data_IF_818886178005
#
_entry.id   IF_818886178005
#
_cell.length_a   1.000
_cell.length_b   1.000
_cell.length_c   1.000
_cell.angle_alpha   90.00
_cell.angle_beta   90.00
_cell.angle_gamma   90.00
#
_symmetry.space_group_name_H-M   'P 1'
#
loop_
_entity.id
_entity.type
_entity.pdbx_description
1 polymer ?
#
# COMPACT_ATOMS: atom_id res chain seq x y z
N UNK A 1 0.57 -0.21 21.94
CA UNK A 1 1.13 0.16 22.65
C UNK A 1 2.37 1.15 22.59
N UNK A 2 2.60 1.64 21.32
CA UNK A 2 3.30 2.66 20.98
C UNK A 2 2.84 4.37 21.57
N UNK A 3 2.20 4.19 22.47
CA UNK A 3 2.16 5.64 22.93
C UNK A 3 0.86 6.29 22.16
N UNK A 4 0.19 7.64 22.48
CA UNK A 4 -0.76 8.41 21.71
C UNK A 4 -0.20 8.79 20.38
N UNK A 5 -1.22 8.76 19.64
CA UNK A 5 -1.07 9.47 17.95
C UNK A 5 -0.52 10.48 18.09
N UNK A 6 0.22 11.12 17.26
CA UNK A 6 0.59 12.46 17.20
C UNK A 6 0.75 12.59 15.69
N UNK A 7 0.75 14.14 15.04
CA UNK A 7 0.87 14.43 13.90
C UNK A 7 1.37 15.15 14.00
N UNK A 8 2.84 15.26 13.61
CA UNK A 8 4.23 16.07 12.95
C UNK A 8 3.65 17.39 12.16
N UNK A 9 4.25 18.50 12.30
CA UNK A 9 3.65 19.71 11.89
C UNK A 9 3.93 19.66 10.20
N UNK A 10 2.72 20.41 9.52
CA UNK A 10 2.87 19.91 7.99
C UNK A 10 4.00 20.74 6.71
N UNK A 11 4.32 22.12 7.99
CA UNK A 11 5.13 23.08 7.02
C UNK A 11 6.77 22.19 7.25
N UNK A 12 6.90 21.92 8.64
CA UNK A 12 7.90 21.05 8.71
C UNK A 12 8.65 19.44 7.57
N UNK A 13 7.21 19.20 7.39
CA UNK A 13 7.31 17.96 6.67
C UNK A 13 7.60 18.39 4.96
N UNK A 14 7.16 19.30 5.05
CA UNK A 14 7.22 20.10 3.23
C UNK A 14 8.51 20.46 3.49
N UNK A 15 9.28 21.10 4.45
CA UNK A 15 10.51 21.84 4.33
C UNK A 15 11.45 20.76 4.17
N UNK A 16 11.14 19.78 4.95
CA UNK A 16 12.19 18.22 5.12
C UNK A 16 12.04 17.40 3.34
N UNK A 17 10.81 17.23 2.96
CA UNK A 17 10.47 16.74 1.55
C UNK A 17 11.33 17.73 0.46
N UNK A 18 11.09 19.28 0.50
CA UNK A 18 11.69 20.23 -0.46
C UNK A 18 13.00 19.83 -0.30
N UNK A 19 14.03 19.82 0.71
CA UNK A 19 15.31 19.90 1.30
C UNK A 19 15.83 18.77 0.12
N UNK A 20 15.35 16.95 1.06
CA UNK A 20 15.25 16.13 0.20
C UNK A 20 15.54 16.15 -1.04
N UNK A 21 14.20 16.92 -1.92
CA UNK A 21 14.36 16.70 -3.50
C UNK A 21 15.65 17.95 -4.13
N UNK A 22 15.74 18.81 -3.18
CA UNK A 22 16.95 19.70 -3.05
C UNK A 22 18.69 19.27 -3.23
N UNK A 23 18.41 18.41 -2.42
CA UNK A 23 19.44 17.05 -3.00
C UNK A 23 19.34 16.10 -3.11
N UNK A 24 18.69 15.93 -4.74
CA UNK A 24 18.57 15.24 -5.59
C UNK A 24 17.99 14.12 -5.74
N UNK A 25 17.00 13.88 -4.29
CA UNK A 25 16.24 13.02 -4.13
C UNK A 25 14.59 12.97 -4.85
N UNK A 26 14.49 11.73 -5.72
CA UNK A 26 13.69 12.00 -6.85
C UNK A 26 12.39 11.35 -6.36
N UNK A 27 12.37 10.47 -5.09
CA UNK A 27 11.14 9.70 -4.82
C UNK A 27 11.02 9.93 -2.87
N UNK A 28 9.83 10.36 -2.34
CA UNK A 28 10.05 10.55 -0.91
C UNK A 28 8.65 9.51 -0.59
N UNK A 29 8.88 8.86 0.75
CA UNK A 29 7.77 7.97 0.69
C UNK A 29 7.20 8.72 2.31
N UNK A 30 6.18 9.33 2.50
CA UNK A 30 5.07 9.43 3.44
C UNK A 30 4.89 8.25 4.54
N UNK A 31 5.63 8.24 5.44
CA UNK A 31 5.43 6.80 6.45
C UNK A 31 4.92 7.37 8.11
N UNK A 32 3.79 6.45 8.24
CA UNK A 32 3.10 6.96 9.93
C UNK A 32 2.58 5.35 10.44
N UNK A 33 2.61 4.74 11.54
CA UNK A 33 1.59 3.62 12.27
C UNK A 33 0.10 3.75 11.01
N UNK A 34 -0.28 4.83 10.63
CA UNK A 34 -1.57 4.76 10.03
C UNK A 34 -1.55 6.04 9.34
N UNK A 35 -0.94 6.09 8.31
CA UNK A 35 -0.99 7.60 7.96
C UNK A 35 -1.59 8.63 7.19
N UNK A 36 -3.01 7.74 6.84
CA UNK A 36 -4.28 8.84 5.94
C UNK A 36 -4.71 9.08 7.59
N UNK A 37 -4.52 8.54 8.60
CA UNK A 37 -5.25 9.24 9.94
C UNK A 37 -4.85 10.87 10.56
N UNK A 38 -3.62 10.92 9.78
CA UNK A 38 -2.79 12.13 10.02
C UNK A 38 -3.71 13.53 10.01
N UNK A 39 -4.06 14.49 10.76
CA UNK A 39 -4.80 15.06 11.55
C UNK A 39 -4.12 16.49 12.04
N UNK A 40 -3.62 17.51 11.85
CA UNK A 40 -2.62 18.59 12.38
C UNK A 40 -3.59 19.82 12.73
N UNK A 41 -3.65 20.63 13.69
CA UNK A 41 -3.73 22.19 13.62
C UNK A 41 -2.63 23.20 14.54
N UNK A 42 -2.53 23.68 14.26
CA UNK A 42 -1.95 24.99 15.74
C UNK A 42 -2.12 25.07 16.97
N UNK A 43 -3.41 24.65 17.15
CA UNK A 43 -4.34 24.44 18.66
C UNK A 43 -3.85 22.94 19.14
N UNK A 44 -3.52 21.92 18.47
CA UNK A 44 -3.60 20.04 18.33
C UNK A 44 -3.37 19.58 17.30
N UNK A 45 -2.04 18.71 17.53
CA UNK A 45 -1.68 17.59 16.94
C UNK A 45 -1.92 16.21 17.22
N UNK A 46 -3.38 16.02 17.74
CA UNK A 46 -3.52 14.75 18.28
C UNK A 46 -5.23 14.52 17.67
N UNK A 47 -5.02 13.36 17.10
CA UNK A 47 -6.77 13.21 16.26
C UNK A 47 -8.15 13.41 17.26
N UNK A 48 -7.74 12.71 18.29
CA UNK A 48 -9.08 12.58 19.52
C UNK A 48 -9.25 13.69 19.87
N UNK A 49 -8.19 14.97 20.12
CA UNK A 49 -8.40 16.27 20.47
C UNK A 49 -9.28 16.57 19.41
N UNK A 50 -9.16 16.76 18.21
CA UNK A 50 -9.41 17.52 17.17
C UNK A 50 -10.92 16.69 16.30
N UNK A 51 -11.36 15.55 16.91
CA UNK A 51 -12.74 15.19 16.38
C UNK A 51 -14.02 15.74 17.63
N UNK A 52 -13.12 16.24 18.47
CA UNK A 52 -13.85 16.31 19.95
C UNK A 52 -14.04 17.61 19.40
N UNK A 53 -13.82 18.33 19.42
CA UNK A 53 -13.51 20.48 19.55
C UNK A 53 -14.09 20.50 18.04
N UNK A 54 -15.47 21.29 18.58
CA UNK A 54 -15.95 22.01 17.08
C UNK A 54 -15.71 23.19 16.90
N UNK A 55 -14.70 24.11 17.54
CA UNK A 55 -14.14 25.12 18.06
C UNK A 55 -12.61 24.89 16.79
N UNK A 56 -11.86 23.88 16.51
CA UNK A 56 -10.48 23.83 15.88
C UNK A 56 -10.88 24.08 14.43
N UNK A 57 -10.41 25.05 14.30
CA UNK A 57 -9.97 25.86 12.71
C UNK A 57 -9.07 25.39 11.98
N UNK A 58 -8.78 25.41 10.84
CA UNK A 58 -7.90 25.09 10.26
C UNK A 58 -7.27 23.89 10.20
N UNK A 59 -7.72 22.50 10.70
CA UNK A 59 -7.32 21.17 10.53
C UNK A 59 -7.21 20.89 8.87
N UNK A 60 -5.34 20.73 8.92
CA UNK A 60 -4.86 19.95 7.65
C UNK A 60 -5.48 18.28 8.38
N UNK A 61 -5.90 18.47 6.79
CA UNK A 61 -5.60 16.39 7.15
C UNK A 61 -5.00 15.61 6.30
N UNK A 62 -4.17 14.63 5.88
CA UNK A 62 -3.29 13.51 5.32
C UNK A 62 -3.81 14.16 4.07
N UNK A 63 -5.05 14.47 3.29
CA UNK A 63 -4.93 14.79 1.95
C UNK A 63 -4.68 16.09 1.34
N UNK A 64 -4.97 16.93 2.42
CA UNK A 64 -4.56 18.43 2.35
C UNK A 64 -2.58 18.00 2.55
N UNK A 65 -2.00 17.43 3.16
CA UNK A 65 -0.02 17.44 3.52
C UNK A 65 -0.09 16.75 2.09
N UNK A 66 -0.83 15.72 1.34
CA UNK A 66 -0.02 14.85 0.55
C UNK A 66 0.19 15.52 -1.07
N UNK A 67 -1.18 16.46 -0.97
CA UNK A 67 -1.52 17.59 -1.82
C UNK A 67 -0.30 19.06 -1.57
N UNK A 68 0.02 19.46 -0.62
CA UNK A 68 1.01 20.28 -0.27
C UNK A 68 2.27 19.56 -0.73
N UNK A 69 2.79 18.33 -0.55
CA UNK A 69 3.81 17.51 -0.93
C UNK A 69 3.87 17.38 -2.35
N UNK A 70 3.25 16.86 -2.98
CA UNK A 70 3.23 16.92 -4.33
C UNK A 70 3.37 18.29 -4.96
N UNK A 71 2.67 19.27 -4.75
CA UNK A 71 3.13 20.61 -5.18
C UNK A 71 4.52 21.15 -5.01
N UNK A 72 5.28 20.74 -4.11
CA UNK A 72 6.87 21.03 -4.35
C UNK A 72 7.68 20.84 -5.81
N UNK A 73 7.49 19.71 -6.54
CA UNK A 73 7.85 19.60 -7.58
C UNK A 73 7.11 18.59 -8.58
N UNK A 74 6.45 18.77 -10.08
CA UNK A 74 6.00 17.53 -10.46
C UNK A 74 7.26 16.59 -11.20
N UNK A 75 8.16 16.37 -11.06
CA UNK A 75 9.73 15.58 -10.90
C UNK A 75 9.83 14.81 -8.95
N UNK A 76 9.19 14.99 -8.52
CA UNK A 76 9.32 14.52 -7.16
C UNK A 76 7.95 13.27 -7.17
N UNK A 77 8.87 12.32 -6.89
CA UNK A 77 7.85 11.13 -6.68
C UNK A 77 7.29 11.27 -5.16
N UNK A 78 5.92 10.93 -5.28
CA UNK A 78 5.07 11.21 -3.79
C UNK A 78 4.70 9.75 -3.45
N UNK A 79 5.00 8.82 -2.41
CA UNK A 79 4.33 7.49 -1.83
C UNK A 79 4.33 7.94 -0.90
N UNK A 80 3.36 7.03 -0.10
CA UNK A 80 2.60 6.35 1.13
C UNK A 80 2.43 5.67 1.44
N UNK A 81 2.73 4.97 2.88
CA UNK A 81 2.40 3.52 3.06
C UNK A 81 1.70 3.16 4.86
N UNK A 82 0.92 2.39 4.55
CA UNK A 82 0.38 2.08 5.79
C UNK A 82 -0.84 3.05 6.17
N UNK A 83 -1.96 1.99 5.78
CA UNK A 83 -3.39 2.69 5.49
C UNK A 83 -3.63 1.55 6.23
N UNK A 84 -4.75 2.34 7.54
CA UNK A 84 -5.97 1.54 7.88
C UNK A 84 -7.16 1.63 7.04
N UNK A 85 -8.15 0.91 6.29
CA UNK A 85 -8.90 1.31 5.02
C UNK A 85 -10.09 2.08 5.32
N UNK A 86 -10.31 1.68 6.71
CA UNK A 86 -10.87 3.33 7.11
C UNK A 86 -10.84 4.60 7.22
N UNK A 87 -9.62 4.53 6.83
CA UNK A 87 -9.00 6.34 7.31
C UNK A 87 -8.80 6.82 5.65
N UNK A 88 -8.60 5.91 4.80
CA UNK A 88 -8.28 6.41 3.14
C UNK A 88 -9.95 7.08 2.97
N UNK A 89 -9.73 8.38 2.67
CA UNK A 89 -11.20 9.20 2.31
C UNK A 89 -11.03 9.12 1.01
N UNK A 90 -12.07 9.72 0.27
CA UNK A 90 -11.97 9.64 -1.48
C UNK A 90 -11.29 11.27 -1.75
N UNK A 91 -11.02 12.03 -0.67
CA UNK A 91 -10.43 13.52 -0.83
C UNK A 91 -8.72 12.73 -1.05
N UNK A 92 -8.15 11.80 -0.26
CA UNK A 92 -7.23 11.21 -0.75
C UNK A 92 -7.15 10.55 -1.90
N UNK A 93 -7.89 9.82 -2.05
CA UNK A 93 -8.22 9.44 -3.60
C UNK A 93 -8.06 10.09 -5.10
N UNK A 94 -8.84 11.82 -4.68
CA UNK A 94 -8.49 12.50 -5.65
C UNK A 94 -7.79 13.39 -6.12
N UNK A 95 -6.50 13.75 -4.64
CA UNK A 95 -5.67 14.06 -4.69
C UNK A 95 -4.04 12.97 -5.85
N UNK A 96 -4.78 11.82 -5.29
CA UNK A 96 -4.15 10.67 -6.04
C UNK A 96 -4.17 10.79 -7.78
N UNK A 97 -5.41 10.46 -8.18
CA UNK A 97 -5.85 10.94 -9.09
C UNK A 97 -5.52 12.52 -9.93
N UNK A 98 -5.54 13.39 -9.25
CA UNK A 98 -5.30 14.81 -9.83
C UNK A 98 -3.79 15.50 -10.17
N UNK A 99 -2.84 14.72 -9.24
CA UNK A 99 -1.70 14.69 -8.78
C UNK A 99 -0.58 13.70 -9.60
N UNK A 100 -0.10 13.81 -11.32
CA UNK A 100 0.66 11.99 -11.59
C UNK A 100 2.05 11.82 -11.26
N UNK A 101 2.78 12.99 -10.29
CA UNK A 101 3.82 12.67 -9.11
C UNK A 101 3.93 12.08 -7.80
N UNK A 102 1.94 11.91 -7.46
CA UNK A 102 1.61 11.13 -6.47
C UNK A 102 1.49 9.52 -7.04
N UNK A 103 1.76 8.61 -6.93
CA UNK A 103 1.81 7.27 -6.98
C UNK A 103 0.52 6.61 -6.99
N UNK A 104 0.43 6.30 -8.25
CA UNK A 104 -0.85 5.73 -8.68
C UNK A 104 -0.92 3.51 -7.81
N UNK A 105 -0.80 4.31 -6.44
CA UNK A 105 -0.59 2.88 -5.55
C UNK A 105 -1.04 3.03 -4.42
N UNK A 106 -1.94 2.15 -3.94
CA UNK A 106 -2.67 1.90 -2.05
C UNK A 106 -1.94 0.55 -1.76
N UNK A 107 -1.70 0.80 -0.24
CA UNK A 107 -1.93 -0.58 0.63
C UNK A 107 -2.78 -0.59 1.37
N UNK A 108 -3.65 -1.68 1.07
CA UNK A 108 -4.72 -1.45 1.72
C UNK A 108 -4.70 -2.79 2.39
N UNK A 109 -4.63 -2.91 3.71
CA UNK A 109 -4.46 -4.02 4.58
C UNK A 109 -5.97 -5.23 4.59
N UNK A 110 -6.16 -6.09 4.02
CA UNK A 110 -7.48 -6.80 4.78
C UNK A 110 -7.49 -7.51 5.70
N UNK A 111 -6.30 -7.93 6.04
CA UNK A 111 -6.18 -9.48 7.00
C UNK A 111 -7.19 -10.45 7.06
N UNK A 112 -8.02 -10.44 6.76
CA UNK A 112 -9.07 -11.68 6.36
C UNK A 112 -9.93 -11.41 5.26
N UNK A 113 -10.76 -12.39 4.28
CA UNK A 113 -11.69 -11.97 3.63
C UNK A 113 -13.27 -12.42 4.46
N UNK A 114 -12.98 -12.64 5.97
CA UNK A 114 -14.56 -13.08 6.13
C UNK A 114 -14.89 -12.00 7.50
N UNK A 115 -15.98 -11.31 7.48
CA UNK A 115 -16.27 -10.70 8.79
C UNK A 115 -16.20 -11.04 9.75
N UNK A 116 -16.91 -12.47 10.50
CA UNK A 116 -16.36 -12.94 11.77
C UNK A 116 -15.08 -12.55 12.03
N UNK A 117 -14.12 -13.07 11.18
CA UNK A 117 -12.64 -13.30 11.57
C UNK A 117 -12.10 -11.95 11.76
N UNK A 118 -12.26 -10.55 10.99
CA UNK A 118 -12.34 -9.27 10.82
C UNK A 118 -12.68 -9.14 12.22
N UNK A 119 -13.47 -9.34 12.79
CA UNK A 119 -14.31 -8.37 13.91
C UNK A 119 -13.63 -9.52 15.14
N UNK A 120 -13.35 -10.79 15.31
CA UNK A 120 -12.41 -11.44 16.11
C UNK A 120 -10.91 -11.02 15.83
N UNK A 121 -10.79 -9.90 14.48
CA UNK A 121 -9.34 -9.21 14.96
C UNK A 121 -9.52 -7.51 15.39
N UNK A 122 -10.38 -7.39 15.57
CA UNK A 122 -10.79 -6.28 16.06
C UNK A 122 -10.93 -4.91 14.78
N UNK A 123 -10.91 -5.38 13.89
CA UNK A 123 -11.22 -4.44 12.96
C UNK A 123 -12.23 -3.60 13.17
N UNK A 124 -12.44 -2.97 12.45
CA UNK A 124 -13.63 -1.82 12.46
C UNK A 124 -14.33 -1.55 11.23
N UNK A 125 -14.18 -2.90 9.90
CA UNK A 125 -14.75 -2.77 9.00
C UNK A 125 -15.09 -4.52 8.73
N UNK A 126 -16.08 -4.78 7.83
CA UNK A 126 -16.42 -5.80 7.22
C UNK A 126 -15.81 -6.08 5.67
N UNK A 127 -16.57 -7.41 5.42
CA UNK A 127 -15.81 -7.42 3.72
C UNK A 127 -16.42 -7.06 3.00
N UNK A 128 -17.59 -6.39 2.92
CA UNK A 128 -18.55 -5.80 2.15
C UNK A 128 -18.25 -4.37 2.01
N UNK A 129 -17.83 -3.89 3.45
CA UNK A 129 -17.78 -2.40 3.31
C UNK A 129 -16.50 -2.51 2.80
N UNK A 130 -15.03 -3.39 3.04
CA UNK A 130 -13.62 -3.92 2.44
C UNK A 130 -13.74 -3.20 0.44
N UNK A 131 -14.81 -4.05 -0.11
CA UNK A 131 -15.39 -4.40 -1.17
C UNK A 131 -15.78 -3.32 -2.18
N UNK A 132 -16.79 -2.23 -1.34
CA UNK A 132 -16.92 -1.20 -1.41
C UNK A 132 -15.69 -0.29 -1.88
N UNK A 133 -14.76 -0.36 -0.80
CA UNK A 133 -13.51 0.63 -0.97
C UNK A 133 -12.47 0.60 -2.18
N UNK A 134 -12.56 -0.89 -2.09
CA UNK A 134 -11.70 -1.57 -3.39
C UNK A 134 -12.46 -0.83 -4.78
N UNK A 135 -13.67 -0.55 -5.36
CA UNK A 135 -14.50 -0.15 -5.93
C UNK A 135 -14.49 1.38 -6.16
N UNK A 136 -14.55 2.14 -5.27
CA UNK A 136 -14.20 3.64 -4.58
C UNK A 136 -12.88 3.84 -5.66
N UNK A 137 -11.88 3.10 -4.97
CA UNK A 137 -10.63 3.38 -5.22
C UNK A 137 -10.36 3.42 -6.89
N UNK A 138 -11.09 2.12 -7.61
CA UNK A 138 -11.29 2.05 -8.98
C UNK A 138 -11.99 2.83 -9.35
N UNK A 139 -12.62 3.45 -9.22
CA UNK A 139 -13.79 4.20 -9.25
C UNK A 139 -12.66 5.89 -9.62
N UNK A 140 -12.27 6.20 -8.85
CA UNK A 140 -12.20 7.55 -8.74
C UNK A 140 -10.74 7.47 -9.43
N UNK A 141 -9.68 6.79 -8.32
CA UNK A 141 -8.17 6.91 -9.25
C UNK A 141 -8.30 6.15 -10.88
N UNK A 142 -8.55 5.27 -10.79
CA UNK A 142 -8.79 4.08 -11.68
C UNK A 142 -8.36 2.56 -11.84
N UNK A 143 -8.99 2.26 -13.21
CA UNK A 143 -8.20 0.45 -12.64
C UNK A 143 -7.50 -0.26 -12.62
N UNK A 144 -6.10 0.98 -13.08
CA UNK A 144 -4.62 0.20 -13.60
C UNK A 144 -3.90 0.63 -12.06
N UNK A 145 -4.97 1.45 -10.92
CA UNK A 145 -4.25 1.71 -9.54
C UNK A 145 -3.54 0.39 -9.03
N UNK A 146 -2.28 0.57 -8.43
CA UNK A 146 -1.92 -0.84 -7.90
C UNK A 146 -2.38 -0.97 -6.52
N UNK A 147 -2.63 -2.22 -6.42
CA UNK A 147 -3.80 -2.71 -4.81
C UNK A 147 -2.78 -3.88 -4.63
N UNK A 148 -1.94 -3.49 -2.91
CA UNK A 148 -1.66 -4.51 -1.70
C UNK A 148 -2.61 -4.50 -0.68
N UNK A 149 -2.38 -5.75 -0.21
CA UNK A 149 -2.57 -6.19 0.89
C UNK A 149 -2.27 -7.22 1.98
N UNK A 150 -2.49 -7.19 3.01
CA UNK A 150 -2.12 -8.28 4.19
C UNK A 150 -2.76 -9.28 4.28
N UNK A 151 -2.78 -10.14 4.79
CA UNK A 151 -3.56 -11.16 5.06
C UNK A 151 -2.76 -11.88 5.89
N UNK A 152 -3.42 -12.49 7.02
CA UNK A 152 -3.05 -13.51 8.41
C UNK A 152 -4.55 -14.71 7.93
N UNK A 153 -3.80 -15.86 7.77
CA UNK A 153 -4.59 -16.90 8.03
C UNK A 153 -4.36 -17.73 9.45
N UNK A 154 -5.38 -18.97 9.13
CA UNK A 154 -5.45 -19.58 10.42
C UNK A 154 -5.27 -18.91 11.77
N UNK A 155 -6.15 -18.11 11.88
CA UNK A 155 -6.49 -16.69 13.27
C UNK A 155 -7.36 -17.87 13.91
N UNK A 156 -7.81 -17.73 15.54
CA UNK A 156 -8.02 -18.22 16.21
C UNK A 156 -9.13 -18.17 16.12
N UNK A 157 -9.93 -19.65 16.05
CA UNK A 157 -11.33 -20.66 15.13
C UNK A 157 -11.77 -19.90 14.06
N UNK A 158 -10.57 -19.74 13.19
CA UNK A 158 -11.12 -19.89 11.56
C UNK A 158 -11.34 -20.92 11.19
N UNK A 159 -12.67 -20.99 10.35
CA UNK A 159 -13.07 -22.54 9.48
C UNK A 159 -12.63 -22.35 8.34
N UNK A 160 -12.87 -23.66 7.77
CA UNK A 160 -12.71 -23.87 6.41
C UNK A 160 -13.19 -22.86 5.48
N UNK A 161 -14.20 -22.84 5.63
CA UNK A 161 -15.50 -21.68 4.58
C UNK A 161 -15.04 -20.27 5.09
N UNK A 162 -15.05 -19.95 6.42
CA UNK A 162 -14.00 -18.49 6.61
C UNK A 162 -12.72 -18.27 5.59
N UNK A 163 -11.85 -19.01 5.49
CA UNK A 163 -10.73 -19.42 4.88
C UNK A 163 -10.86 -19.08 3.17
N UNK A 164 -11.87 -20.14 3.04
CA UNK A 164 -12.77 -19.97 1.36
C UNK A 164 -12.71 -18.56 1.09
N UNK A 165 -13.37 -17.88 2.23
CA UNK A 165 -13.93 -16.46 1.82
C UNK A 165 -12.99 -15.30 1.34
N UNK A 166 -11.82 -15.75 2.61
CA UNK A 166 -10.16 -15.11 2.69
C UNK A 166 -9.80 -15.39 0.98
N UNK A 167 -9.45 -16.33 0.41
CA UNK A 167 -9.15 -16.57 -1.42
C UNK A 167 -10.53 -16.12 -1.87
N UNK A 168 -11.98 -15.71 -1.74
CA UNK A 168 -12.95 -15.56 -2.93
C UNK A 168 -12.46 -14.05 -2.81
N UNK A 169 -12.16 -13.67 -1.27
CA UNK A 169 -12.12 -11.48 -1.57
C UNK A 169 -10.91 -11.61 -2.53
N UNK A 170 -9.73 -12.25 -2.67
CA UNK A 170 -8.70 -12.42 -3.04
C UNK A 170 -8.91 -12.35 -4.58
N UNK A 171 -9.66 -13.29 -5.12
CA UNK A 171 -10.77 -13.18 -6.37
C UNK A 171 -11.08 -12.15 -7.18
N UNK A 172 -11.83 -11.51 -6.13
CA UNK A 172 -12.61 -10.37 -6.68
C UNK A 172 -12.06 -9.02 -6.14
N UNK A 173 -10.81 -9.04 -6.02
CA UNK A 173 -10.15 -7.67 -5.86
C UNK A 173 -8.75 -8.01 -6.98
N UNK A 174 -8.08 -8.81 -6.89
CA UNK A 174 -7.12 -8.98 -7.70
C UNK A 174 -5.61 -8.82 -7.64
N UNK A 175 -5.09 -8.46 -6.67
CA UNK A 175 -4.02 -7.66 -5.92
C UNK A 175 -3.02 -7.51 -6.72
N UNK A 176 -2.23 -6.44 -7.18
CA UNK A 176 -0.55 -6.61 -7.33
C UNK A 176 0.06 -7.32 -7.20
N UNK A 177 0.29 -7.60 -5.47
CA UNK A 177 0.44 -8.18 -4.97
C UNK A 177 0.01 -8.09 -3.42
N UNK A 178 0.65 -9.16 -2.11
CA UNK A 178 0.17 -9.39 -1.11
C UNK A 178 1.16 -10.06 0.18
N UNK A 179 1.50 -9.40 1.13
CA UNK A 179 2.37 -9.84 2.55
C UNK A 179 1.02 -10.74 3.05
N UNK A 180 1.78 -12.28 3.43
CA UNK A 180 0.52 -13.10 3.42
C UNK A 180 1.81 -13.63 4.74
N UNK A 181 0.69 -14.03 5.91
CA UNK A 181 1.48 -14.80 7.21
C UNK A 181 0.32 -15.49 7.21
N UNK A 182 0.84 -16.61 8.00
CA UNK A 182 -0.24 -17.13 9.32
C UNK A 182 0.21 -16.42 10.54
N UNK A 183 -1.12 -16.71 11.13
CA UNK A 183 -1.00 -16.10 12.87
C UNK A 183 -0.36 -16.72 13.70
N UNK A 184 0.53 -16.09 14.59
CA UNK A 184 1.30 -16.68 15.06
C UNK A 184 1.11 -16.02 16.67
N UNK A 185 0.69 -16.17 17.36
CA UNK A 185 0.27 -15.84 19.04
C UNK A 185 1.49 -14.64 19.37
N UNK A 186 1.04 -13.60 19.94
CA UNK A 186 1.86 -12.82 20.21
C UNK A 186 1.75 -12.29 21.74
N UNK A 187 2.73 -12.52 22.55
CA UNK A 187 2.45 -11.75 24.31
C UNK A 187 1.58 -10.54 24.37
N UNK A 188 0.50 -10.25 25.12
CA UNK A 188 0.46 -9.27 25.59
C UNK A 188 -0.83 -8.74 24.44
N UNK A 189 -1.07 -9.42 23.68
CA UNK A 189 -2.18 -9.13 22.30
C UNK A 189 -3.63 -8.88 23.04
N UNK A 190 -4.03 -8.75 22.38
CA UNK A 190 -5.97 -8.62 22.51
C UNK A 190 -6.38 -9.79 22.16
N UNK A 191 -5.94 -10.75 21.14
CA UNK A 191 -6.14 -12.02 20.74
C UNK A 191 -5.73 -13.18 21.30
N UNK A 192 -4.32 -13.07 21.83
CA UNK A 192 -3.37 -13.88 22.94
C UNK A 192 -4.32 -13.96 24.40
N UNK A 193 -5.12 -12.81 24.56
CA UNK A 193 -6.05 -12.40 26.20
C UNK A 193 -6.81 -13.07 25.78
N UNK A 194 -7.77 -13.54 24.45
CA UNK A 194 -9.47 -13.76 24.42
C UNK A 194 -9.80 -15.35 23.50
N UNK A 195 -8.73 -15.38 23.31
CA UNK A 195 -9.13 -16.88 21.98
C UNK A 195 -7.80 -17.57 22.31
N UNK A 196 -8.14 -18.78 22.27
CA UNK A 196 -7.06 -19.74 22.04
C UNK A 196 -6.61 -20.26 20.87
N UNK A 197 -5.74 -20.55 20.74
CA UNK A 197 -5.04 -20.85 18.97
C UNK A 197 -5.37 -22.39 18.99
N UNK A 198 -6.56 -22.34 18.52
CA UNK A 198 -6.84 -23.93 18.26
C UNK A 198 -6.82 -23.84 17.00
N UNK A 199 -6.10 -23.28 16.01
CA UNK A 199 -6.18 -23.96 14.57
C UNK A 199 -4.65 -24.55 14.51
N UNK A 200 -4.15 -25.62 13.95
CA UNK A 200 -3.18 -26.66 13.96
C UNK A 200 -2.33 -25.95 13.15
N UNK A 201 -1.22 -26.01 13.52
CA UNK A 201 -0.01 -25.69 12.62
C UNK A 201 0.00 -25.99 10.91
N UNK A 202 -0.35 -27.60 10.62
CA UNK A 202 -0.35 -28.02 9.87
C UNK A 202 -1.41 -27.40 9.01
N UNK A 203 -2.50 -26.80 9.30
CA UNK A 203 -3.61 -26.45 8.51
C UNK A 203 -3.38 -24.89 8.27
N UNK A 204 -2.36 -24.45 9.25
CA UNK A 204 -1.93 -22.45 8.95
C UNK A 204 -1.11 -22.29 8.00
N UNK A 205 -0.04 -24.14 7.56
CA UNK A 205 0.62 -23.76 6.72
C UNK A 205 0.18 -24.11 5.50
N UNK A 206 -1.07 -25.07 5.38
CA UNK A 206 -1.63 -25.54 4.01
C UNK A 206 -1.99 -24.06 3.58
N UNK A 207 -3.44 -23.24 4.59
CA UNK A 207 -3.75 -22.44 4.03
C UNK A 207 -3.27 -21.00 3.35
N UNK A 208 -2.14 -20.83 4.51
CA UNK A 208 -1.07 -20.24 4.02
C UNK A 208 -0.56 -20.14 2.94
N UNK A 209 0.14 -21.61 2.33
CA UNK A 209 0.26 -21.64 0.86
C UNK A 209 -1.00 -21.62 -0.16
N UNK A 210 -1.97 -21.84 -0.23
CA UNK A 210 -3.33 -21.85 -0.83
C UNK A 210 -3.28 -20.50 -1.17
N UNK A 211 -3.15 -19.28 -0.12
CA UNK A 211 -3.17 -17.50 -0.52
C UNK A 211 -1.90 -17.26 -1.23
N UNK A 212 -0.51 -18.24 -1.41
CA UNK A 212 0.31 -17.60 -2.05
C UNK A 212 0.37 -17.83 -3.49
N UNK A 213 -0.17 -19.66 -3.79
CA UNK A 213 -0.50 -19.71 -4.89
C UNK A 213 -1.22 -18.89 -5.27
N UNK A 214 -2.48 -18.68 -4.94
CA UNK A 214 -3.33 -17.42 -5.30
C UNK A 214 -2.86 -16.56 -5.64
N UNK A 215 -2.00 -15.84 -5.21
CA UNK A 215 -2.01 -14.07 -5.13
C UNK A 215 -0.81 -14.54 -6.15
N UNK A 216 0.54 -15.29 -6.64
CA UNK A 216 0.96 -15.88 -7.54
C UNK A 216 0.63 -15.61 -8.44
N UNK A 217 -0.28 -16.47 -9.12
CA UNK A 217 -1.37 -16.19 -10.53
C UNK A 217 -2.32 -15.07 -10.36
N UNK A 218 -2.73 -14.19 -9.35
CA UNK A 218 -3.24 -13.29 -9.73
C UNK A 218 -1.68 -11.82 -10.69
N UNK A 219 -1.33 -11.79 -9.69
CA UNK A 219 0.09 -11.06 -9.67
C UNK A 219 0.52 -11.25 -11.57
N UNK A 220 1.01 -12.56 -11.38
CA UNK A 220 1.14 -13.24 -13.04
C UNK A 220 0.22 -12.58 -14.17
N UNK A 221 -1.04 -12.83 -13.76
CA UNK A 221 -2.14 -12.12 -14.63
C UNK A 221 -1.97 -10.39 -14.86
N UNK A 222 -2.09 -9.65 -13.62
CA UNK A 222 -1.94 -8.21 -13.58
C UNK A 222 -0.82 -8.11 -14.95
N UNK A 223 0.28 -8.60 -14.71
CA UNK A 223 1.54 -8.69 -15.02
C UNK A 223 1.66 -8.40 -16.39
N UNK A 224 0.61 -9.40 -16.93
CA UNK A 224 0.87 -9.85 -18.43
C UNK A 224 0.23 -9.10 -19.13
N UNK A 225 -1.17 -8.54 -18.64
CA UNK A 225 -1.68 -6.63 -19.29
C UNK A 225 -0.62 -5.65 -19.39
N UNK A 226 0.70 -5.96 -18.46
CA UNK A 226 0.96 -4.52 -18.72
C UNK A 226 2.46 -4.90 -20.03
N UNK A 227 2.57 -5.94 -20.09
CA UNK A 227 3.24 -6.67 -21.62
C UNK A 227 2.74 -5.41 -22.77
N UNK A 228 4.10 -5.00 -23.60
CA UNK A 228 3.95 -3.74 -24.63
C UNK A 228 3.79 -2.97 -24.32
N UNK A 229 2.86 -2.32 -22.95
CA UNK A 229 2.98 -0.82 -22.52
C UNK A 229 3.97 -0.11 -22.21
N UNK A 230 4.24 0.95 -21.86
CA UNK A 230 5.69 1.95 -21.28
C UNK A 230 5.42 2.68 -20.37
N UNK A 231 6.09 2.47 -19.39
CA UNK A 231 5.62 2.98 -18.11
C UNK A 231 7.41 3.72 -17.99
N UNK A 232 6.99 5.07 -17.39
CA UNK A 232 7.74 6.20 -16.57
C UNK A 232 8.37 5.21 -15.54
N UNK A 233 9.54 4.95 -15.05
CA UNK A 233 10.50 4.48 -14.08
C UNK A 233 11.40 5.37 -13.59
N UNK A 234 12.01 5.25 -12.23
CA UNK A 234 12.50 6.06 -11.53
C UNK A 234 13.47 4.84 -11.35
N UNK A 235 14.91 5.13 -11.73
CA UNK A 235 16.03 4.05 -11.98
C UNK A 235 16.39 3.85 -10.38
N UNK A 236 16.30 3.25 -9.49
CA UNK A 236 17.19 2.71 -8.53
C UNK A 236 18.08 2.40 -8.06
N UNK A 237 18.75 1.74 -8.98
CA UNK A 237 19.80 1.30 -9.08
C UNK A 237 19.98 0.16 -9.60
N UNK A 238 21.43 -0.39 -9.37
CA UNK A 238 21.45 -1.93 -10.70
C UNK A 238 20.72 -2.71 -10.00
N UNK A 239 20.61 -3.88 -10.38
CA UNK A 239 19.74 -5.10 -10.35
C UNK A 239 20.60 -6.43 -9.52
N UNK A 240 19.50 -6.71 -8.49
CA UNK A 240 20.32 -7.86 -7.62
C UNK A 240 21.03 -8.75 -8.41
N UNK A 241 20.61 -9.43 -9.81
CA UNK A 241 21.03 -10.27 -10.53
C UNK A 241 22.10 -10.40 -11.39
N UNK A 242 22.15 -9.42 -11.95
CA UNK A 242 23.11 -8.82 -12.79
C UNK A 242 23.70 -7.59 -12.71
N UNK A 243 24.69 -7.30 -13.05
CA UNK A 243 25.45 -5.95 -13.18
C UNK A 243 24.78 -5.09 -14.41
N UNK A 244 24.69 -5.87 -15.57
CA UNK A 244 24.31 -5.51 -16.97
C UNK A 244 22.89 -4.92 -16.61
N UNK A 245 22.09 -5.12 -15.80
CA UNK A 245 20.74 -4.86 -16.04
C UNK A 245 20.81 -3.51 -14.66
N UNK A 246 19.88 -2.44 -14.73
CA UNK A 246 19.11 -1.82 -13.94
C UNK A 246 18.34 -2.22 -13.82
N UNK A 247 17.73 -1.60 -12.18
CA UNK A 247 15.94 -1.70 -11.85
C UNK A 247 15.64 -0.10 -11.40
N UNK A 248 14.30 -0.22 -11.06
CA UNK A 248 13.42 0.92 -10.60
C UNK A 248 12.17 0.43 -10.81
N UNK A 249 10.82 1.14 -10.53
CA UNK A 249 9.45 0.80 -9.75
C UNK A 249 9.04 1.55 -11.00
N UNK A 250 7.39 1.56 -11.29
CA UNK A 250 6.61 2.06 -11.82
C UNK A 250 6.05 3.32 -10.69
N UNK A 251 5.11 4.15 -11.38
CA UNK A 251 3.58 4.63 -10.15
C UNK A 251 3.09 3.43 -9.24
N UNK A 252 2.40 2.51 -10.23
CA UNK A 252 2.12 1.05 -9.15
C UNK A 252 2.55 0.36 -8.45
N UNK A 253 3.92 0.54 -8.39
CA UNK A 253 5.32 0.17 -7.46
C UNK A 253 5.52 -1.39 -7.85
N UNK A 254 4.67 -1.63 -9.37
CA UNK A 254 5.97 -2.64 -9.96
C UNK A 254 7.35 -2.88 -10.89
N UNK A 255 8.02 -3.38 -9.58
CA UNK A 255 9.29 -3.67 -10.36
C UNK A 255 9.61 -4.03 -11.33
N UNK A 256 10.60 -3.66 -12.04
CA UNK A 256 10.74 -3.36 -13.85
C UNK A 256 12.39 -3.62 -13.89
N UNK A 257 13.32 -4.26 -14.20
CA UNK A 257 14.54 -4.48 -14.94
C UNK A 257 14.61 -4.54 -16.30
N UNK A 258 15.81 -4.11 -16.82
CA UNK A 258 15.99 -3.12 -18.09
C UNK A 258 17.72 -3.29 -18.04
N UNK A 259 18.02 -3.82 -19.58
CA UNK A 259 19.83 -3.44 -19.86
C UNK A 259 20.28 -2.28 -19.65
N UNK A 260 21.53 -2.14 -18.77
CA UNK A 260 22.41 -1.14 -18.48
C UNK A 260 22.03 -0.05 -19.89
N UNK A 261 22.00 0.93 -20.59
CA UNK A 261 22.09 1.53 -21.35
C UNK A 261 21.91 3.03 -21.00
N UNK A 262 22.84 3.69 -21.02
CA UNK A 262 23.43 5.32 -20.77
C UNK A 262 22.17 6.10 -19.44
N UNK A 263 21.30 4.66 -18.72
CA UNK A 263 20.35 5.41 -18.39
C UNK A 263 21.46 5.91 -16.57
N UNK A 264 20.85 6.60 -15.97
CA UNK A 264 21.25 7.25 -14.39
C UNK A 264 20.39 6.70 -13.57
N UNK A 265 21.18 6.61 -12.57
CA UNK A 265 20.49 6.45 -11.48
C UNK A 265 19.67 7.68 -10.46
N UNK A 266 18.87 7.36 -10.36
CA UNK A 266 18.01 8.67 -10.25
C UNK A 266 17.66 9.86 -10.81
N UNK A 267 17.39 9.02 -11.75
CA UNK A 267 16.79 9.75 -13.34
C UNK A 267 15.75 8.92 -13.69
N UNK A 268 14.18 9.62 -14.69
CA UNK A 268 12.99 8.84 -14.92
C UNK A 268 13.44 8.53 -16.23
N UNK A 269 13.23 6.73 -17.21
CA UNK A 269 13.32 6.24 -18.18
C UNK A 269 11.98 6.07 -18.41
N UNK A 270 11.44 6.05 -19.76
CA UNK A 270 10.33 5.37 -20.36
C UNK A 270 11.18 3.65 -20.86
N UNK A 271 10.28 2.59 -20.35
CA UNK A 271 10.39 1.44 -20.39
C UNK A 271 9.02 0.38 -21.07
N UNK A 272 9.43 -0.02 -21.93
CA UNK A 272 8.52 -0.76 -22.51
C UNK A 272 8.93 -2.22 -22.22
N UNK A 273 7.24 -3.13 -21.52
CA UNK A 273 7.72 -3.86 -21.03
C UNK A 273 7.53 -4.96 -22.46
N UNK A 274 8.22 -6.35 -21.94
CA UNK A 274 8.77 -6.99 -23.10
C UNK A 274 8.08 -7.95 -22.51
N UNK A 275 8.82 -8.65 -21.16
CA UNK A 275 8.11 -10.06 -20.73
C UNK A 275 7.90 -9.52 -19.39
N UNK A 276 7.28 -10.77 -18.31
CA UNK A 276 6.74 -10.72 -17.06
C UNK A 276 6.70 -11.80 -16.53
N UNK A 277 7.08 -12.01 -15.27
CA UNK A 277 6.68 -13.12 -14.21
C UNK A 277 5.71 -12.71 -13.19
N UNK A 278 5.48 -13.25 -12.08
CA UNK A 278 4.30 -12.60 -10.77
C UNK A 278 5.39 -11.41 -10.16
N UNK A 279 6.56 -11.29 -10.44
CA UNK A 279 7.46 -10.28 -9.31
C UNK A 279 7.83 -9.46 -9.68
N UNK A 280 8.54 -9.83 -11.03
CA UNK A 280 9.08 -8.52 -11.67
C UNK A 280 8.58 -8.37 -13.12
N UNK A 281 8.72 -6.91 -13.66
CA UNK A 281 8.37 -7.04 -15.21
C UNK A 281 9.87 -7.03 -16.32
N UNK A 282 10.17 -6.95 -16.87
CA UNK A 282 11.02 -7.30 -17.50
C UNK A 282 11.34 -6.09 -18.95
N UNK A 283 11.89 -5.66 -19.44
CA UNK A 283 11.76 -4.09 -20.35
C UNK A 283 12.79 -3.67 -21.01
N UNK A 284 12.97 -2.92 -22.00
CA UNK A 284 13.56 -2.15 -23.02
C UNK A 284 13.42 -0.57 -22.63
N UNK A 285 14.61 -0.13 -22.34
CA UNK A 285 14.55 1.53 -22.50
C UNK A 285 13.93 2.01 -24.22
N UNK A 286 12.83 3.00 -24.26
CA UNK A 286 12.52 3.36 -25.29
C UNK A 286 13.56 4.41 -25.94
#
# INVERSE_FOLDING_TARGET
>A
TRGRERSRDPYSIQKEARNLYNNGYKEITLLGQNVDSYKWSKEANNKKKLEKSNDIKDIISFSDLLEMIAKINPDLRVRFSTSHPKDITNDVLMVIKKYENVCNYIHLPAQSGNSRILKKMNRTYDRDWYLNKIHDIKKIVGKDCGISSDFITGFCSETEDEHKDTLSLMDNVIYDYSYMYYYSERPGTLAQRKYNDDVTLETKKRRLSEIIKKQNKHSLSKNKLTVDNTYKVLVEGVSKKSNNFLKGKTSENKLIVFPQKKALIGTYVDVKVKECNSATLFGEIC
#
